data_IF_825310864851
#
_entry.id   IF_825310864851
#
_cell.length_a   1.000
_cell.length_b   1.000
_cell.length_c   1.000
_cell.angle_alpha   90.00
_cell.angle_beta   90.00
_cell.angle_gamma   90.00
#
_symmetry.space_group_name_H-M   'P 1'
#
loop_
_entity.id
_entity.type
_entity.pdbx_description
1 polymer ?
#
# COMPACT_ATOMS: atom_id res chain seq x y z
N UNK A 1 -18.97 6.00 4.00
CA UNK A 1 -18.76 4.71 4.01
C UNK A 1 -19.81 3.85 3.12
N UNK A 2 -21.01 4.13 2.88
CA UNK A 2 -21.92 3.58 1.94
C UNK A 2 -21.34 3.11 0.51
N UNK A 3 -20.42 4.17 -0.34
CA UNK A 3 -20.26 3.82 -1.55
C UNK A 3 -19.00 2.63 -1.67
N UNK A 4 -18.47 2.29 -0.43
CA UNK A 4 -17.38 0.77 -0.24
C UNK A 4 -18.31 0.07 -0.27
N UNK A 5 -19.06 -0.02 1.12
CA UNK A 5 -20.12 -0.90 0.77
C UNK A 5 -20.88 -1.38 -0.78
N UNK A 6 -21.09 -0.61 -1.20
CA UNK A 6 -21.36 -0.48 -2.50
C UNK A 6 -20.28 -1.73 -3.87
N UNK A 7 -18.85 -1.10 -3.13
CA UNK A 7 -18.10 -1.55 -4.11
C UNK A 7 -17.45 -2.98 -3.80
N UNK A 8 -17.45 -2.98 -2.32
CA UNK A 8 -17.33 -4.56 -1.93
C UNK A 8 -18.03 -5.51 -2.35
N UNK A 9 -19.78 -5.10 -2.18
CA UNK A 9 -20.55 -6.12 -2.79
C UNK A 9 -20.46 -6.06 -4.26
N UNK A 10 -20.16 -5.44 -5.01
CA UNK A 10 -20.12 -5.37 -6.86
C UNK A 10 -18.30 -6.40 -6.70
N UNK A 11 -17.61 -5.89 -6.10
CA UNK A 11 -16.15 -6.67 -6.09
C UNK A 11 -16.23 -8.46 -5.62
N UNK A 12 -17.46 -8.81 -4.37
CA UNK A 12 -17.85 -9.64 -3.91
C UNK A 12 -18.80 -10.21 -5.04
N UNK A 13 -19.34 -9.87 -5.85
CA UNK A 13 -20.63 -10.67 -7.07
C UNK A 13 -19.84 -10.58 -8.12
N UNK A 14 -18.67 -9.89 -8.50
CA UNK A 14 -17.40 -9.99 -9.69
C UNK A 14 -17.39 -11.21 -9.93
N UNK A 15 -17.07 -11.93 -8.99
CA UNK A 15 -16.23 -12.95 -8.44
C UNK A 15 -17.27 -14.75 -9.34
N UNK A 16 -18.81 -14.64 -9.06
CA UNK A 16 -19.51 -15.07 -9.15
C UNK A 16 -20.08 -15.16 -10.92
N UNK A 17 -19.91 -13.95 -11.56
CA UNK A 17 -20.39 -13.74 -12.73
C UNK A 17 -19.56 -14.49 -14.01
N UNK A 18 -19.71 -14.22 -15.18
CA UNK A 18 -19.05 -15.24 -16.06
C UNK A 18 -17.53 -13.86 -16.14
N UNK A 19 -16.36 -14.82 -17.37
CA UNK A 19 -15.23 -14.58 -17.16
C UNK A 19 -15.53 -12.53 -17.80
N UNK A 20 -16.08 -12.52 -18.85
CA UNK A 20 -16.32 -11.26 -19.55
C UNK A 20 -16.48 -10.53 -18.53
N UNK A 21 -18.06 -10.55 -18.02
CA UNK A 21 -18.59 -9.37 -16.95
C UNK A 21 -17.72 -9.36 -15.64
N UNK A 22 -17.04 -10.15 -15.04
CA UNK A 22 -16.03 -10.42 -13.94
C UNK A 22 -15.19 -9.11 -14.34
N UNK A 23 -14.48 -9.27 -15.49
CA UNK A 23 -13.48 -8.65 -15.68
C UNK A 23 -14.20 -7.26 -15.84
N UNK A 24 -15.15 -6.56 -16.46
CA UNK A 24 -15.89 -5.32 -16.50
C UNK A 24 -16.03 -4.94 -15.34
N UNK A 25 -16.48 -5.43 -14.30
CA UNK A 25 -17.03 -4.95 -13.02
C UNK A 25 -15.37 -5.13 -11.71
N UNK A 26 -15.01 -5.81 -11.74
CA UNK A 26 -13.33 -5.56 -11.20
C UNK A 26 -12.70 -4.47 -11.66
N UNK A 27 -12.48 -4.31 -12.95
CA UNK A 27 -11.78 -3.30 -13.44
C UNK A 27 -12.56 -1.61 -13.30
N UNK A 28 -13.46 -1.54 -13.67
CA UNK A 28 -14.67 -0.45 -12.75
C UNK A 28 -14.62 -0.24 -11.29
N UNK A 29 -14.81 -1.34 -10.24
CA UNK A 29 -14.40 -1.15 -8.79
C UNK A 29 -13.21 -1.03 -8.30
N UNK A 30 -11.72 -1.01 -9.33
CA UNK A 30 -10.68 -1.09 -9.13
C UNK A 30 -10.53 0.60 -9.30
N UNK A 31 -11.20 1.43 -10.56
CA UNK A 31 -11.21 2.99 -11.11
C UNK A 31 -11.83 3.37 -10.37
N UNK A 32 -13.23 3.41 -9.93
CA UNK A 32 -13.90 4.15 -9.05
C UNK A 32 -13.71 4.02 -7.39
N UNK A 33 -13.07 2.84 -7.11
CA UNK A 33 -12.58 2.86 -6.08
C UNK A 33 -11.01 4.11 -5.65
N UNK A 34 -10.11 3.54 -6.75
CA UNK A 34 -8.95 4.91 -6.77
C UNK A 34 -9.27 6.21 -6.26
N UNK A 35 -10.34 6.59 -7.63
CA UNK A 35 -11.00 7.32 -7.81
C UNK A 35 -11.36 8.28 -6.10
N UNK A 36 -12.12 7.44 -5.70
CA UNK A 36 -12.65 7.92 -4.40
C UNK A 36 -11.96 7.91 -3.31
N UNK A 37 -10.86 7.34 -3.12
CA UNK A 37 -9.82 7.24 -2.21
C UNK A 37 -8.49 8.64 -2.39
N UNK A 38 -8.04 8.92 -3.91
CA UNK A 38 -6.96 9.75 -4.15
C UNK A 38 -7.59 11.17 -3.81
N UNK A 39 -9.19 11.71 -4.89
CA UNK A 39 -9.84 12.80 -4.42
C UNK A 39 -10.61 12.64 -2.97
N UNK A 40 -10.28 12.17 -1.67
CA UNK A 40 -11.01 12.24 -0.76
C UNK A 40 -10.65 13.59 -0.16
N UNK A 41 -11.85 14.07 0.76
CA UNK A 41 -11.34 15.01 1.68
C UNK A 41 -10.60 14.40 2.88
N UNK A 42 -8.75 15.29 2.91
CA UNK A 42 -7.79 15.10 3.06
C UNK A 42 -8.55 15.29 4.86
N UNK A 43 -9.56 15.84 5.63
CA UNK A 43 -9.49 16.11 6.99
C UNK A 43 -10.64 14.82 7.29
N UNK A 44 -11.18 13.65 6.36
CA UNK A 44 -11.17 12.63 6.81
C UNK A 44 -9.85 11.61 7.74
N UNK A 45 -10.82 11.16 8.42
CA UNK A 45 -9.22 9.97 9.20
C UNK A 45 -8.94 10.82 10.95
N UNK A 46 -9.27 12.06 11.45
CA UNK A 46 -9.14 12.50 12.90
C UNK A 46 -7.97 13.37 12.77
N UNK A 47 -7.88 12.16 14.33
CA UNK A 47 -5.96 12.71 14.36
C UNK A 47 -4.90 12.26 13.83
N UNK A 48 -4.97 11.01 13.03
CA UNK A 48 -4.11 10.70 12.40
C UNK A 48 -4.43 11.59 10.82
N UNK A 49 -5.09 11.95 10.45
CA UNK A 49 -4.87 12.73 9.18
C UNK A 49 -4.43 14.28 9.35
N UNK A 50 -4.67 14.63 10.56
CA UNK A 50 -4.23 16.35 10.84
C UNK A 50 -2.87 15.65 10.96
N UNK A 51 -2.12 14.51 11.92
CA UNK A 51 -0.47 14.62 12.32
C UNK A 51 -0.16 14.58 11.04
N UNK A 52 -0.34 13.63 10.04
CA UNK A 52 0.06 13.75 8.47
C UNK A 52 0.00 14.93 7.54
N UNK A 53 -0.83 15.71 7.68
CA UNK A 53 -0.97 17.15 6.96
C UNK A 53 0.24 18.35 8.02
N UNK A 54 0.00 18.45 8.74
CA UNK A 54 0.98 19.06 9.94
C UNK A 54 2.51 18.68 9.81
N UNK A 55 2.61 17.22 9.61
CA UNK A 55 4.40 16.83 9.57
C UNK A 55 4.20 17.11 7.83
N UNK A 56 3.55 16.95 6.72
CA UNK A 56 3.54 17.58 5.62
C UNK A 56 3.89 18.95 5.33
N UNK A 57 3.35 19.38 6.15
CA UNK A 57 3.37 21.43 6.21
C UNK A 57 4.07 21.73 6.68
N UNK A 58 4.98 21.38 7.82
CA UNK A 58 5.84 21.67 8.83
C UNK A 58 7.37 21.37 8.98
N UNK A 59 6.92 19.66 8.59
CA UNK A 59 8.64 18.88 9.04
C UNK A 59 8.89 18.27 7.60
N UNK A 60 8.34 18.22 6.29
CA UNK A 60 8.90 17.49 5.04
C UNK A 60 9.28 19.05 4.13
N UNK A 61 11.06 18.91 3.97
CA UNK A 61 11.75 19.96 3.50
C UNK A 61 11.43 19.94 1.67
N UNK A 62 11.75 20.61 1.25
CA UNK A 62 11.94 20.24 -0.27
C UNK A 62 13.46 19.35 -0.75
N UNK A 63 13.17 18.96 -1.62
CA UNK A 63 13.86 17.83 -2.19
C UNK A 63 15.18 18.98 -2.05
N UNK A 64 15.95 19.59 -2.62
CA UNK A 64 16.99 20.60 -2.01
C UNK A 64 17.76 20.58 -0.90
N UNK A 65 16.43 20.66 0.30
CA UNK A 65 17.07 20.71 1.44
C UNK A 65 16.65 19.09 2.25
N UNK A 66 16.21 18.50 1.32
CA UNK A 66 16.37 16.82 2.30
C UNK A 66 17.46 16.24 2.73
N UNK A 67 17.56 16.39 3.90
CA UNK A 67 18.55 15.59 5.02
C UNK A 67 18.89 14.23 4.41
N UNK A 68 19.70 14.13 4.04
CA UNK A 68 20.39 12.50 2.54
C UNK A 68 21.30 11.61 4.11
N UNK A 69 21.67 11.97 4.72
CA UNK A 69 22.00 11.39 5.83
C UNK A 69 20.65 10.90 6.84
N UNK A 70 21.15 9.60 6.43
CA UNK A 70 19.92 8.83 7.30
C UNK A 70 19.80 9.15 9.14
N UNK A 71 21.40 9.17 9.82
CA UNK A 71 21.51 9.46 10.85
C UNK A 71 20.99 10.44 11.79
N UNK A 72 20.88 11.23 10.75
CA UNK A 72 20.94 12.84 10.99
C UNK A 72 19.13 13.28 10.84
N UNK A 73 19.02 12.39 9.96
CA UNK A 73 17.55 12.70 9.45
C UNK A 73 16.41 11.74 10.82
N UNK A 74 17.01 10.77 10.84
CA UNK A 74 16.77 10.16 12.04
C UNK A 74 16.55 10.53 13.68
N UNK A 75 17.23 11.29 13.52
CA UNK A 75 17.09 12.14 15.01
C UNK A 75 16.60 13.52 15.10
N UNK A 76 16.45 14.10 13.77
CA UNK A 76 15.87 15.09 13.46
C UNK A 76 14.28 15.20 13.29
N UNK A 77 13.93 14.37 11.99
CA UNK A 77 12.57 14.25 11.97
C UNK A 77 12.13 12.86 12.11
N UNK A 78 12.76 11.68 12.12
CA UNK A 78 11.76 10.44 12.56
C UNK A 78 11.67 10.53 13.45
N UNK A 79 12.77 10.91 14.74
CA UNK A 79 12.01 10.18 16.09
C UNK A 79 11.34 11.33 16.51
N UNK A 80 11.05 12.25 15.95
CA UNK A 80 10.27 13.68 16.38
C UNK A 80 8.67 13.29 15.92
N UNK A 81 8.57 12.61 14.37
CA UNK A 81 7.15 12.44 13.82
C UNK A 81 7.10 10.77 13.24
N UNK A 82 8.15 10.09 13.75
CA UNK A 82 7.34 8.78 13.47
C UNK A 82 7.81 7.88 11.81
N UNK A 83 7.87 9.02 10.74
CA UNK A 83 7.73 9.18 9.26
C UNK A 83 9.41 8.54 9.06
N UNK A 84 9.59 7.45 8.54
CA UNK A 84 10.46 6.63 7.50
C UNK A 84 10.85 7.59 6.66
N UNK A 85 12.55 6.95 6.25
CA UNK A 85 13.31 8.18 5.34
C UNK A 85 12.72 8.20 4.26
N UNK A 86 12.58 6.82 3.62
CA UNK A 86 12.08 6.65 2.14
C UNK A 86 10.39 7.50 1.76
N UNK A 87 9.83 7.48 2.84
CA UNK A 87 8.78 8.24 2.94
C UNK A 87 8.67 9.69 3.14
N UNK A 88 9.15 10.54 3.53
CA UNK A 88 9.55 11.29 3.89
C UNK A 88 10.75 11.94 2.51
N UNK A 89 11.27 10.89 1.64
CA UNK A 89 12.08 11.63 0.70
C UNK A 89 10.72 11.47 -0.93
N UNK A 90 9.68 10.60 -0.66
CA UNK A 90 8.76 10.36 -1.57
C UNK A 90 7.74 12.10 -1.44
N UNK A 91 7.53 12.28 -0.06
CA UNK A 91 7.12 13.22 0.09
C UNK A 91 7.63 14.89 -0.56
N UNK A 92 8.97 14.44 -0.31
CA UNK A 92 9.94 15.75 -0.38
C UNK A 92 10.30 15.86 -2.07
N UNK A 93 10.35 14.92 -2.60
CA UNK A 93 9.94 14.59 -4.26
C UNK A 93 8.61 15.60 -4.70
N UNK A 94 7.60 15.27 -4.15
CA UNK A 94 6.28 16.00 -4.44
C UNK A 94 6.07 16.86 -3.82
N UNK A 95 6.40 17.72 -3.11
CA UNK A 95 6.34 18.82 -2.28
C UNK A 95 6.99 19.64 -3.14
N UNK A 96 7.89 19.86 -3.91
CA UNK A 96 8.64 20.24 -4.84
C UNK A 96 8.78 20.67 -5.81
N UNK A 97 7.37 19.27 -6.64
CA UNK A 97 6.78 19.88 -7.80
C UNK A 97 5.82 20.62 -7.15
N UNK A 98 4.56 20.02 -6.42
CA UNK A 98 3.49 20.79 -5.92
C UNK A 98 3.12 20.73 -4.48
N UNK A 99 3.63 21.89 -3.22
CA UNK A 99 3.61 21.89 -2.18
C UNK A 99 2.56 21.80 -1.53
N UNK A 100 1.41 21.22 -1.93
CA UNK A 100 0.04 20.95 -1.22
C UNK A 100 -0.28 19.01 -0.84
N UNK A 101 -1.02 18.55 -0.24
CA UNK A 101 -0.86 17.70 0.50
C UNK A 101 -2.25 17.10 0.03
N UNK A 102 -2.90 17.46 -0.75
CA UNK A 102 -4.04 16.49 -1.83
C UNK A 102 -2.97 16.35 -2.77
N UNK A 103 -2.31 16.74 -3.63
CA UNK A 103 -1.13 16.28 -4.69
C UNK A 103 -0.74 14.86 -4.02
N UNK A 104 0.15 14.98 -3.33
CA UNK A 104 0.85 13.89 -2.27
C UNK A 104 0.01 13.01 -2.21
N UNK A 105 -1.44 13.01 -1.09
CA UNK A 105 -2.25 12.26 -1.72
C UNK A 105 -2.94 11.13 -2.82
N UNK A 106 -3.00 12.29 -3.65
CA UNK A 106 -3.39 11.66 -4.99
C UNK A 106 -2.25 10.86 -5.24
N UNK A 107 -0.69 11.16 -5.36
CA UNK A 107 0.47 10.66 -6.05
C UNK A 107 0.25 9.30 -5.09
N UNK A 108 0.56 9.29 -3.65
CA UNK A 108 0.16 8.54 -2.91
C UNK A 108 -0.70 6.95 -2.84
N UNK A 109 -1.64 7.52 -3.16
CA UNK A 109 -2.66 6.61 -3.91
C UNK A 109 -2.49 5.73 -4.91
N UNK A 110 -2.35 6.52 -5.73
CA UNK A 110 -1.45 6.10 -7.49
C UNK A 110 -0.63 5.13 -7.15
N UNK A 111 0.10 5.21 -6.59
CA UNK A 111 1.36 4.79 -6.37
C UNK A 111 1.09 2.99 -5.77
N UNK A 112 -0.02 2.96 -4.47
CA UNK A 112 0.07 2.30 -3.85
C UNK A 112 -0.98 1.17 -4.94
N UNK A 113 -1.65 1.62 -5.69
CA UNK A 113 -2.84 0.65 -6.42
C UNK A 113 -1.80 0.56 -7.40
N UNK A 114 -1.13 1.05 -8.04
CA UNK A 114 -0.07 0.74 -9.07
C UNK A 114 0.39 -1.03 -8.53
N UNK A 115 1.18 -0.61 -7.38
CA UNK A 115 1.96 -1.70 -6.61
C UNK A 115 0.47 -3.52 -6.35
N UNK A 116 -0.26 -2.53 -5.89
CA UNK A 116 -1.64 -3.78 -5.54
C UNK A 116 -1.60 -4.28 -7.09
N UNK A 117 -2.01 -3.68 -7.68
CA UNK A 117 -2.53 -3.82 -9.39
C UNK A 117 -1.33 -4.83 -9.85
N UNK A 118 -0.01 -5.03 -9.53
CA UNK A 118 1.15 -5.32 -10.44
C UNK A 118 1.21 -6.81 -9.45
N UNK A 119 0.72 -6.43 -7.94
CA UNK A 119 0.61 -7.74 -7.37
C UNK A 119 0.15 -8.76 -7.77
N UNK A 120 -1.42 -8.25 -8.09
CA UNK A 120 -2.21 -9.12 -8.33
C UNK A 120 -2.30 -9.98 -9.66
N UNK A 121 -2.04 -8.85 -10.14
CA UNK A 121 -1.25 -9.59 -11.91
C UNK A 121 -0.15 -10.63 -11.78
N UNK A 122 0.60 -10.28 -10.85
CA UNK A 122 1.37 -11.62 -10.23
C UNK A 122 0.82 -12.69 -10.40
N UNK A 123 0.17 -12.58 -8.82
CA UNK A 123 0.13 -14.36 -8.02
C UNK A 123 -1.09 -14.78 -9.46
N UNK A 124 -1.11 -14.41 -10.82
CA UNK A 124 -2.10 -15.48 -11.91
C UNK A 124 -3.22 -15.81 -10.93
N UNK A 125 -3.62 -15.29 -10.46
CA UNK A 125 -4.95 -15.37 -10.36
C UNK A 125 -6.40 -15.70 -11.07
N UNK A 126 -7.51 -16.63 -11.45
CA UNK A 126 -8.42 -16.34 -12.70
C UNK A 126 -8.87 -15.22 -12.53
N UNK A 127 -9.49 -14.13 -13.11
CA UNK A 127 -10.24 -13.18 -13.55
C UNK A 127 -11.54 -13.04 -12.42
N UNK A 128 -11.70 -13.86 -11.54
CA UNK A 128 -13.15 -14.04 -10.55
C UNK A 128 -12.34 -14.11 -9.83
N UNK A 129 -11.16 -15.19 -9.43
CA UNK A 129 -10.02 -14.94 -8.17
C UNK A 129 -9.63 -13.26 -7.96
N UNK A 130 -9.85 -12.52 -8.42
CA UNK A 130 -8.97 -11.39 -8.18
C UNK A 130 -10.06 -10.34 -7.92
N UNK A 131 -11.62 -10.66 -8.19
CA UNK A 131 -12.27 -9.30 -7.52
C UNK A 131 -12.47 -10.24 -6.09
N UNK A 132 -12.58 -11.25 -5.52
CA UNK A 132 -12.44 -12.08 -4.10
C UNK A 132 -12.03 -11.56 -3.76
N UNK A 133 -10.21 -11.54 -4.11
CA UNK A 133 -9.19 -10.65 -3.56
C UNK A 133 -9.29 -9.69 -3.22
N UNK A 134 -9.56 -8.95 -4.07
CA UNK A 134 -9.68 -7.56 -3.66
C UNK A 134 -10.82 -7.18 -2.65
N UNK A 135 -12.02 -8.29 -2.82
CA UNK A 135 -13.21 -7.71 -1.64
C UNK A 135 -12.25 -8.58 -0.16
N UNK A 136 -11.91 -9.15 0.18
CA UNK A 136 -11.27 -9.43 0.90
C UNK A 136 -10.15 -8.57 1.62
N UNK A 137 -9.11 -8.06 0.67
CA UNK A 137 -8.35 -6.75 1.36
C UNK A 137 -9.14 -6.24 1.41
N UNK A 138 -9.81 -5.65 0.89
CA UNK A 138 -11.02 -4.03 1.29
C UNK A 138 -11.56 -4.38 2.48
N UNK A 139 -12.20 -5.65 2.88
CA UNK A 139 -13.31 -5.99 3.97
C UNK A 139 -12.28 -5.92 5.27
N UNK A 140 -11.24 -6.04 4.61
CA UNK A 140 -9.66 -6.43 6.45
C UNK A 140 -9.07 -4.79 6.69
N UNK A 141 -9.01 -4.36 5.55
CA UNK A 141 -8.41 -3.27 5.49
C UNK A 141 -9.17 -1.73 5.38
N UNK A 142 -10.32 -1.75 4.99
CA UNK A 142 -11.32 -0.69 5.11
C UNK A 142 -11.70 0.48 5.11
N UNK A 143 -11.33 0.44 6.64
CA UNK A 143 -11.43 1.65 7.75
C UNK A 143 -10.19 2.95 7.94
N UNK A 144 -9.51 2.26 8.34
CA UNK A 144 -8.09 2.78 8.52
C UNK A 144 -6.98 2.74 7.21
N UNK A 145 -6.88 1.93 5.96
CA UNK A 145 -6.06 2.48 5.05
C UNK A 145 -6.77 3.46 3.75
N UNK A 146 -8.09 3.49 4.45
CA UNK A 146 -9.26 4.77 3.90
C UNK A 146 -9.36 6.20 4.32
N UNK A 147 -9.29 6.15 5.88
CA UNK A 147 -8.91 7.39 6.29
C UNK A 147 -7.61 8.04 6.73
N UNK A 148 -6.88 7.71 6.41
CA UNK A 148 -5.55 7.68 6.61
C UNK A 148 -4.27 7.96 5.70
N UNK A 149 -3.39 8.70 5.08
CA UNK A 149 -2.24 7.51 4.23
C UNK A 149 -1.05 6.76 5.06
N UNK A 150 -2.04 5.77 5.57
CA UNK A 150 -1.26 4.81 6.21
C UNK A 150 0.24 4.50 5.33
N UNK A 151 1.40 5.26 6.12
CA UNK A 151 2.50 4.86 5.64
C UNK A 151 2.93 3.00 5.88
N UNK A 152 2.50 2.51 6.46
CA UNK A 152 2.64 0.76 6.96
C UNK A 152 2.05 0.49 5.36
N UNK A 153 0.70 0.90 4.88
CA UNK A 153 0.13 0.16 3.43
C UNK A 153 1.24 0.27 2.29
N UNK A 154 2.14 1.38 2.41
CA UNK A 154 3.06 0.81 0.95
C UNK A 154 4.27 0.22 0.90
N UNK A 155 5.22 -0.20 2.40
CA UNK A 155 6.10 -0.58 3.18
C UNK A 155 5.40 -2.30 2.66
N UNK A 156 4.04 -2.34 3.33
CA UNK A 156 3.46 -4.39 3.28
C UNK A 156 3.56 -4.11 1.98
N UNK A 157 2.59 -3.40 1.12
CA UNK A 157 2.02 -3.65 -0.44
C UNK A 157 4.40 -4.11 -0.73
N UNK A 158 5.18 -3.29 -0.95
CA UNK A 158 6.39 -3.72 -1.60
C UNK A 158 7.04 -4.56 -0.73
N UNK A 159 6.78 -5.52 0.47
CA UNK A 159 7.27 -6.53 0.88
C UNK A 159 6.01 -7.40 0.11
N UNK A 160 4.92 -7.72 0.16
CA UNK A 160 4.18 -8.75 -1.10
C UNK A 160 4.96 -8.58 -2.05
N UNK A 161 4.99 -7.52 -3.11
CA UNK A 161 5.30 -7.26 -4.35
C UNK A 161 6.78 -8.32 -4.52
N UNK A 162 7.61 -8.16 -3.74
CA UNK A 162 8.93 -9.09 -3.59
C UNK A 162 8.42 -10.58 -2.90
N UNK A 163 7.53 -11.13 -2.86
CA UNK A 163 7.27 -12.45 -2.63
C UNK A 163 6.22 -12.79 -4.11
N UNK A 164 5.47 -12.51 -4.64
CA UNK A 164 4.66 -12.48 -5.81
C UNK A 164 5.14 -12.49 -7.07
N UNK A 165 6.13 -11.19 -7.04
CA UNK A 165 6.94 -10.83 -8.53
C UNK A 165 7.84 -11.90 -8.60
N UNK A 166 7.78 -12.15 -10.39
CA UNK A 166 9.10 -12.91 -10.89
C UNK A 166 10.45 -12.34 -11.18
N UNK A 167 11.22 -12.49 -10.25
CA UNK A 167 12.06 -11.62 -10.82
C UNK A 167 13.14 -12.85 -11.52
N UNK A 168 13.73 -11.87 -12.62
CA UNK A 168 14.37 -13.08 -13.57
C UNK A 168 16.33 -12.53 -13.02
N UNK A 169 16.52 -11.55 -13.53
CA UNK A 169 17.89 -11.65 -12.80
C UNK A 169 17.94 -10.94 -11.66
N UNK A 170 19.38 -11.16 -11.01
CA UNK A 170 19.71 -10.56 -9.58
C UNK A 170 18.45 -10.41 -8.68
N UNK A 171 17.92 -11.46 -8.73
CA UNK A 171 16.97 -12.03 -7.79
C UNK A 171 17.26 -11.75 -6.58
N UNK A 172 18.14 -11.86 -5.93
CA UNK A 172 18.30 -12.30 -4.54
C UNK A 172 18.50 -10.64 -4.23
N UNK A 173 19.61 -10.20 -4.88
CA UNK A 173 19.99 -8.88 -5.00
C UNK A 173 18.73 -7.50 -4.82
N UNK A 174 17.63 -8.04 -5.91
CA UNK A 174 16.61 -6.99 -6.07
C UNK A 174 15.62 -7.18 -4.99
N UNK A 175 15.27 -8.35 -4.76
CA UNK A 175 14.68 -8.97 -3.28
C UNK A 175 15.20 -7.97 -1.62
N UNK A 176 16.19 -8.39 -1.41
CA UNK A 176 17.26 -7.64 -0.85
C UNK A 176 16.88 -6.14 -0.74
N UNK A 177 17.35 -5.09 -1.84
CA UNK A 177 17.26 -3.76 -2.11
C UNK A 177 15.99 -3.26 -1.31
N UNK A 178 14.82 -4.06 -2.31
CA UNK A 178 13.32 -4.23 -2.19
C UNK A 178 12.64 -3.74 -0.85
N UNK A 179 13.00 -4.93 0.07
CA UNK A 179 12.87 -5.27 1.54
C UNK A 179 13.26 -4.30 2.60
N UNK A 180 14.82 -3.70 2.35
CA UNK A 180 15.17 -2.60 2.59
C UNK A 180 14.57 -1.47 2.17
N UNK A 181 14.36 -1.07 1.48
CA UNK A 181 13.45 0.22 0.85
C UNK A 181 11.84 0.00 1.34
N UNK A 182 11.97 -0.80 1.77
CA UNK A 182 10.08 -1.38 2.99
C UNK A 182 10.73 -0.98 4.17
N UNK A 183 11.58 -1.23 4.68
CA UNK A 183 11.53 -1.06 5.92
C UNK A 183 12.28 0.75 6.37
N UNK A 184 12.55 1.14 4.91
CA UNK A 184 12.42 2.87 4.89
C UNK A 184 11.78 3.72 4.62
N UNK A 185 10.21 3.02 4.36
CA UNK A 185 8.87 3.55 4.28
C UNK A 185 8.17 3.23 5.96
N UNK A 186 8.37 2.30 6.54
CA UNK A 186 8.33 2.03 7.84
C UNK A 186 8.48 1.21 8.39
N UNK A 187 8.55 0.76 10.11
CA UNK A 187 9.01 -0.78 10.61
C UNK A 187 8.27 -1.87 10.75
N UNK A 188 6.49 -1.70 10.14
CA UNK A 188 5.91 -2.73 10.25
C UNK A 188 6.41 -4.01 9.17
N UNK A 189 7.27 -3.15 8.05
CA UNK A 189 7.68 -3.99 7.07
C UNK A 189 8.87 -5.49 7.85
N UNK A 190 9.42 -4.83 8.59
CA UNK A 190 10.30 -6.12 9.87
C UNK A 190 9.30 -6.69 10.42
N UNK A 191 8.20 -6.72 11.15
CA UNK A 191 7.11 -7.72 11.16
C UNK A 191 6.59 -8.41 9.72
N UNK A 192 5.95 -7.69 9.07
CA UNK A 192 5.86 -8.47 7.96
C UNK A 192 6.51 -9.15 7.33
N UNK A 193 8.26 -8.97 7.29
CA UNK A 193 9.19 -9.90 6.70
C UNK A 193 9.14 -11.27 7.92
N UNK A 194 9.39 -10.76 9.12
CA UNK A 194 9.39 -11.89 10.19
C UNK A 194 7.96 -12.96 9.85
N UNK A 195 7.04 -12.27 9.51
CA UNK A 195 5.53 -13.15 9.54
C UNK A 195 5.65 -13.91 8.63
N UNK A 196 6.45 -13.65 7.09
CA UNK A 196 6.47 -14.09 6.21
C UNK A 196 7.35 -14.98 6.06
N UNK A 197 8.70 -15.01 6.85
CA UNK A 197 9.97 -16.09 6.94
C UNK A 197 9.28 -17.26 7.89
N UNK A 198 8.45 -16.62 9.09
CA UNK A 198 7.77 -17.81 9.81
C UNK A 198 6.79 -18.27 9.47
N UNK A 199 5.83 -17.80 8.83
CA UNK A 199 4.57 -18.26 7.50
C UNK A 199 5.85 -20.01 6.30
N UNK A 200 6.76 -18.93 6.07
CA UNK A 200 7.37 -20.13 5.25
C UNK A 200 7.82 -21.05 5.81
N UNK A 201 8.43 -21.23 7.63
CA UNK A 201 8.86 -22.09 7.95
C UNK A 201 7.62 -23.28 8.53
N UNK A 202 6.65 -22.45 9.08
CA UNK A 202 5.09 -23.16 9.03
C UNK A 202 4.45 -23.87 8.20
N UNK A 203 3.99 -23.44 7.05
CA UNK A 203 3.41 -24.06 5.66
C UNK A 203 4.49 -24.72 4.39
N UNK A 204 4.40 -25.98 4.73
CA UNK A 204 4.55 -26.75 3.48
C UNK A 204 3.39 -26.86 2.56
N UNK A 205 2.30 -25.77 2.56
CA UNK A 205 1.16 -25.86 2.13
C UNK A 205 0.69 -25.62 1.08
N UNK A 206 -0.18 -26.34 0.27
CA UNK A 206 -0.93 -26.24 -0.84
C UNK A 206 -2.60 -25.11 -0.51
N UNK A 207 -2.57 -23.92 -0.28
CA UNK A 207 -3.41 -23.32 0.38
C UNK A 207 -3.68 -22.39 -1.22
N UNK A 208 -4.86 -22.49 -1.77
CA UNK A 208 -5.42 -21.39 -2.55
C UNK A 208 -4.44 -19.92 -2.20
N UNK A 209 -4.04 -19.21 -3.41
CA UNK A 209 -3.16 -17.78 -2.64
C UNK A 209 -3.93 -16.76 -2.13
N UNK A 210 -5.34 -16.67 -1.94
CA UNK A 210 -6.52 -15.73 -2.12
C UNK A 210 -6.36 -15.46 -0.55
N UNK A 211 -6.52 -16.10 0.61
CA UNK A 211 -6.69 -16.06 2.03
C UNK A 211 -5.46 -16.11 2.67
N UNK A 212 -4.30 -16.49 2.31
CA UNK A 212 -3.50 -16.36 3.37
C UNK A 212 -2.89 -14.87 2.76
N UNK A 213 -3.04 -14.57 1.12
CA UNK A 213 -2.55 -13.39 1.13
C UNK A 213 -3.62 -11.97 1.36
N UNK A 214 -4.42 -12.04 1.40
CA UNK A 214 -5.65 -11.03 1.94
C UNK A 214 -5.00 -11.13 3.13
N UNK A 215 -5.45 -12.12 4.10
CA UNK A 215 -5.04 -12.38 5.66
C UNK A 215 -3.70 -11.24 6.51
N UNK A 216 -2.64 -11.64 5.26
CA UNK A 216 -1.25 -11.10 6.00
C UNK A 216 -1.10 -9.65 5.11
N UNK A 217 -1.95 -9.09 3.96
CA UNK A 217 -1.61 -8.03 3.84
C UNK A 217 -2.80 -7.23 4.79
N UNK A 218 -3.86 -8.05 4.88
CA UNK A 218 -4.57 -7.25 6.42
C UNK A 218 -4.31 -7.27 7.61
N UNK A 219 -3.06 -8.19 8.45
CA UNK A 219 -2.86 -8.40 9.53
C UNK A 219 -1.70 -7.67 9.93
N UNK A 220 -1.32 -7.00 8.90
CA UNK A 220 0.83 -6.41 8.99
C UNK A 220 -0.06 -4.94 8.96
#
# INVERSE_FOLDING_TARGET
>A
MIYFLVIDCVLFYSAWCRPKQSKVLYTTAIIVLWFLIAFRNIDLGGSDAQVYQEWFHTAVPKLLQFEWNPFVFQREIQDKWGFGWLFTLLASVIKTIVPTYEFFQVIYVTLSFGILILIIEDMQLKQQEKGLFLFAYLSQQMIWFFCVLLRQNLANLVVWFVLEHKFKKHALIKKALLLYLATLLHTSAYIAIAAIIALWVIRKLPARKIVPGSLLIGVI
#
